data_IF_994633641483
#
_entry.id   IF_994633641483
#
_cell.length_a   1.000
_cell.length_b   1.000
_cell.length_c   1.000
_cell.angle_alpha   90.00
_cell.angle_beta   90.00
_cell.angle_gamma   90.00
#
_symmetry.space_group_name_H-M   'P 1'
#
loop_
_entity.id
_entity.type
_entity.pdbx_description
1 polymer ?
#
# COMPACT_ATOMS: atom_id res chain seq x y z
N UNK A 1 32.45 -9.65 28.60
CA UNK A 1 31.38 -10.94 28.79
C UNK A 1 31.50 -11.41 28.48
N UNK A 2 30.57 -13.07 28.70
CA UNK A 2 30.64 -14.08 27.97
C UNK A 2 29.28 -13.48 26.50
N UNK A 3 28.88 -14.08 25.49
CA UNK A 3 27.96 -13.87 24.76
C UNK A 3 26.46 -14.46 25.36
N UNK A 4 26.81 -15.32 25.92
CA UNK A 4 25.19 -15.97 26.81
C UNK A 4 25.05 -14.30 27.63
N UNK A 5 25.99 -14.01 28.56
CA UNK A 5 25.48 -12.70 29.40
C UNK A 5 24.92 -11.66 28.80
N UNK A 6 25.55 -11.11 27.67
CA UNK A 6 25.11 -10.36 26.58
C UNK A 6 23.66 -10.80 26.38
N UNK A 7 23.11 -11.85 25.61
CA UNK A 7 22.07 -11.95 25.08
C UNK A 7 21.14 -11.91 26.49
N UNK A 8 21.66 -12.35 27.78
CA UNK A 8 21.07 -12.28 28.75
C UNK A 8 20.20 -11.04 29.10
N UNK A 9 21.44 -10.18 28.97
CA UNK A 9 21.35 -8.55 29.23
C UNK A 9 20.31 -8.05 28.06
N UNK A 10 20.63 -8.43 27.23
CA UNK A 10 19.58 -7.91 26.07
C UNK A 10 18.39 -8.31 25.97
N UNK A 11 18.20 -9.77 26.80
CA UNK A 11 16.75 -9.99 26.66
C UNK A 11 15.74 -9.08 28.00
N UNK A 12 16.74 -9.10 28.87
CA UNK A 12 16.15 -8.21 29.85
C UNK A 12 15.72 -6.44 30.14
N UNK A 13 16.33 -5.96 28.66
CA UNK A 13 16.36 -5.11 28.37
C UNK A 13 15.02 -4.52 27.58
N UNK A 14 15.18 -5.71 26.48
CA UNK A 14 14.03 -6.08 25.79
C UNK A 14 12.64 -6.24 26.82
N UNK A 15 12.17 -7.07 27.45
CA UNK A 15 11.22 -7.08 28.25
C UNK A 15 11.01 -6.48 29.45
N UNK A 16 11.71 -5.81 30.33
CA UNK A 16 11.85 -5.47 31.16
C UNK A 16 11.19 -3.92 30.93
N UNK A 17 11.94 -3.35 29.82
CA UNK A 17 12.28 -1.42 29.86
C UNK A 17 11.29 -1.49 28.08
N UNK A 18 11.88 -2.10 26.90
CA UNK A 18 11.37 -2.05 26.10
C UNK A 18 9.50 -2.51 25.77
N UNK A 19 9.00 -3.86 26.53
CA UNK A 19 7.95 -4.09 26.06
C UNK A 19 6.75 -3.09 27.13
N UNK A 20 7.25 -3.22 28.54
CA UNK A 20 7.14 -2.07 29.20
C UNK A 20 6.64 -0.47 28.89
N UNK A 21 7.54 -0.17 28.48
CA UNK A 21 8.17 1.08 27.70
C UNK A 21 6.47 1.22 26.67
N UNK A 22 6.67 0.49 25.42
CA UNK A 22 5.89 -0.30 24.77
C UNK A 22 4.35 0.15 24.87
N UNK A 23 4.06 -1.22 26.19
CA UNK A 23 2.39 -1.43 26.53
C UNK A 23 1.64 -0.01 27.18
N UNK A 24 2.48 0.76 27.63
CA UNK A 24 2.27 1.96 27.84
C UNK A 24 2.66 3.41 27.24
N UNK A 25 2.69 3.22 25.66
CA UNK A 25 3.11 4.01 24.59
C UNK A 25 3.96 5.13 24.62
N UNK A 26 4.91 4.71 25.33
CA UNK A 26 6.12 5.73 25.57
C UNK A 26 7.17 5.48 24.08
N UNK A 27 6.37 5.50 23.37
CA UNK A 27 7.20 4.67 21.88
C UNK A 27 8.64 5.18 21.40
N UNK A 28 9.10 6.56 21.83
CA UNK A 28 10.58 6.97 21.95
C UNK A 28 11.32 6.68 22.64
N UNK A 29 10.76 6.34 23.90
CA UNK A 29 11.60 5.33 25.29
C UNK A 29 12.05 3.72 24.72
N UNK A 30 10.92 3.37 24.23
CA UNK A 30 10.92 2.01 23.93
C UNK A 30 11.79 1.36 22.68
N UNK A 31 11.98 2.51 22.08
CA UNK A 31 12.74 2.26 20.80
C UNK A 31 14.31 2.60 21.22
N UNK A 32 14.19 3.46 21.78
CA UNK A 32 16.07 3.44 22.56
C UNK A 32 16.34 2.37 23.28
N UNK A 33 15.09 1.54 24.06
CA UNK A 33 15.71 0.22 24.66
C UNK A 33 15.86 -0.75 23.97
N UNK A 34 14.98 -0.82 22.69
CA UNK A 34 14.96 -1.79 21.81
C UNK A 34 16.30 -2.06 21.13
N UNK A 35 17.22 -0.70 20.41
CA UNK A 35 18.00 -0.70 19.99
C UNK A 35 19.39 -0.67 20.90
N UNK A 36 19.07 -0.27 22.45
CA UNK A 36 20.13 -0.77 23.20
C UNK A 36 19.97 -2.84 23.49
N UNK A 37 18.74 -2.95 23.25
CA UNK A 37 19.11 -4.45 23.39
C UNK A 37 19.56 -5.37 21.85
N UNK A 38 19.50 -4.55 20.67
CA UNK A 38 20.41 -5.15 19.54
C UNK A 38 21.83 -4.43 19.35
N UNK A 39 22.38 -3.55 20.41
CA UNK A 39 23.77 -3.65 20.51
C UNK A 39 24.18 -4.34 20.94
N UNK A 40 23.51 -5.04 21.83
CA UNK A 40 24.10 -6.60 22.95
C UNK A 40 24.31 -7.79 22.57
N UNK A 41 22.88 -7.91 21.86
CA UNK A 41 22.34 -9.10 20.47
C UNK A 41 21.50 -8.54 19.36
N UNK A 42 22.79 -8.42 18.38
CA UNK A 42 22.59 -8.21 17.36
C UNK A 42 20.70 -8.66 16.59
N UNK A 43 21.04 -10.50 16.71
CA UNK A 43 20.40 -11.78 16.17
C UNK A 43 18.83 -11.50 16.93
N UNK A 44 18.72 -10.76 18.27
CA UNK A 44 17.41 -10.73 18.73
C UNK A 44 16.02 -10.43 18.25
N UNK A 45 15.76 -11.50 17.43
CA UNK A 45 14.97 -11.69 16.43
C UNK A 45 13.84 -10.93 17.50
N UNK A 46 13.19 -10.84 18.63
CA UNK A 46 12.00 -10.88 19.26
C UNK A 46 12.13 -8.93 19.09
N UNK A 47 13.42 -8.79 19.98
CA UNK A 47 13.52 -7.06 19.86
C UNK A 47 13.29 -6.73 18.37
N UNK A 48 14.30 -7.48 17.31
CA UNK A 48 13.57 -6.79 16.08
C UNK A 48 12.55 -6.62 14.73
N UNK A 49 11.87 -7.67 15.63
CA UNK A 49 10.38 -7.60 15.43
C UNK A 49 9.36 -6.53 16.19
N UNK A 50 9.79 -6.77 17.37
CA UNK A 50 9.03 -5.19 18.29
C UNK A 50 9.47 -3.92 18.09
N UNK A 51 10.85 -3.67 17.28
CA UNK A 51 11.48 -2.49 17.09
C UNK A 51 10.81 -2.24 15.57
N UNK A 52 10.46 -2.91 14.82
CA UNK A 52 9.84 -2.93 13.41
C UNK A 52 8.75 -2.04 14.17
N UNK A 53 7.77 -3.02 14.72
CA UNK A 53 5.66 -2.77 15.14
C UNK A 53 6.06 -1.22 15.94
N UNK A 54 7.24 -0.66 16.49
CA UNK A 54 7.46 0.52 16.92
C UNK A 54 7.65 1.61 15.93
N UNK A 55 8.31 1.23 14.61
CA UNK A 55 8.53 2.09 13.55
C UNK A 55 7.19 2.32 12.85
N UNK A 56 5.98 1.28 12.48
CA UNK A 56 5.03 1.39 11.91
C UNK A 56 3.99 2.15 13.03
N UNK A 57 4.38 2.45 14.00
CA UNK A 57 3.36 3.34 14.91
C UNK A 57 4.23 4.82 14.92
N UNK A 58 5.18 4.81 15.00
CA UNK A 58 6.14 6.38 14.86
C UNK A 58 5.90 6.42 13.41
N UNK A 59 6.15 6.22 12.75
CA UNK A 59 6.17 6.35 11.35
C UNK A 59 4.99 6.74 10.08
N UNK A 60 5.22 8.11 9.73
CA UNK A 60 4.01 8.25 8.68
C UNK A 60 4.25 8.55 7.50
N UNK A 61 5.62 7.48 6.93
CA UNK A 61 6.12 7.34 5.50
C UNK A 61 4.84 6.97 5.12
N UNK A 62 3.52 6.36 4.67
CA UNK A 62 2.87 6.73 3.81
C UNK A 62 2.31 7.81 3.53
N UNK A 63 1.91 9.12 4.57
CA UNK A 63 1.30 10.12 4.72
C UNK A 63 2.43 10.81 3.61
N UNK A 64 3.76 11.17 4.36
CA UNK A 64 5.25 11.39 3.29
C UNK A 64 5.14 11.43 2.11
N UNK A 65 5.14 9.74 2.08
CA UNK A 65 5.08 9.31 0.20
C UNK A 65 3.98 10.42 -0.49
N UNK A 66 3.18 10.48 -0.11
CA UNK A 66 1.90 11.21 -1.05
C UNK A 66 2.28 12.88 -0.65
N UNK A 67 2.49 13.67 0.58
CA UNK A 67 3.11 14.38 0.41
C UNK A 67 4.19 14.88 -0.90
N UNK A 68 4.80 14.15 -1.02
CA UNK A 68 6.22 13.91 -2.13
C UNK A 68 5.20 14.03 -3.63
N UNK A 69 4.44 13.48 -3.43
CA UNK A 69 3.33 13.89 -4.90
C UNK A 69 3.17 15.35 -4.81
N UNK A 70 2.67 15.46 -3.96
CA UNK A 70 2.26 17.07 -4.06
C UNK A 70 3.88 18.17 -4.05
N UNK A 71 4.61 17.73 -4.01
CA UNK A 71 5.69 18.99 -4.05
C UNK A 71 6.57 19.33 -5.54
N UNK A 72 6.78 20.67 -5.55
CA UNK A 72 7.42 21.02 -6.96
C UNK A 72 8.64 20.56 -6.50
N UNK A 73 9.58 20.84 -8.02
CA UNK A 73 11.15 20.46 -7.75
C UNK A 73 11.89 22.63 -7.91
N UNK A 74 11.30 22.45 -6.52
CA UNK A 74 12.07 23.83 -5.73
C UNK A 74 14.00 23.51 -5.81
N UNK A 75 14.26 24.54 -5.86
CA UNK A 75 15.87 25.27 -5.31
C UNK A 75 16.15 24.07 -3.66
N UNK A 76 16.93 23.75 -3.36
CA UNK A 76 17.43 23.37 -2.07
C UNK A 76 17.73 24.50 -1.47
N UNK A 77 17.33 25.21 -0.72
CA UNK A 77 18.08 26.08 0.47
C UNK A 77 19.02 25.49 1.41
N UNK A 78 20.07 26.13 1.61
CA UNK A 78 21.14 25.69 2.49
C UNK A 78 20.78 25.13 3.69
N UNK A 79 19.29 25.40 4.49
CA UNK A 79 18.89 24.72 5.72
C UNK A 79 18.03 23.65 5.31
N UNK A 80 17.42 23.72 4.12
CA UNK A 80 17.07 21.79 3.39
C UNK A 80 18.22 20.76 3.60
N UNK A 81 19.54 22.03 2.80
CA UNK A 81 20.65 20.74 2.47
C UNK A 81 21.02 20.39 4.22
N UNK A 82 21.42 20.97 4.87
CA UNK A 82 21.99 20.55 6.56
C UNK A 82 20.95 19.62 6.60
N UNK A 83 19.73 19.68 6.85
CA UNK A 83 18.90 18.93 6.71
C UNK A 83 18.85 17.02 6.73
N UNK A 84 19.18 17.45 5.30
CA UNK A 84 19.31 16.31 4.10
C UNK A 84 20.64 15.57 4.34
N UNK A 85 21.40 16.55 4.77
CA UNK A 85 22.33 15.57 4.53
C UNK A 85 22.95 15.02 6.12
N UNK A 86 22.01 15.30 7.02
CA UNK A 86 22.16 15.18 8.88
C UNK A 86 21.22 13.24 8.68
N UNK A 87 20.02 13.70 7.32
CA UNK A 87 19.13 12.43 7.71
C UNK A 87 19.74 11.51 6.91
N UNK A 88 20.59 11.99 5.69
CA UNK A 88 21.30 10.88 5.48
C UNK A 88 22.20 10.14 6.04
N UNK A 89 22.94 10.81 7.03
CA UNK A 89 24.41 10.25 7.38
C UNK A 89 23.92 10.17 8.73
N UNK A 90 22.48 10.25 9.18
CA UNK A 90 21.84 9.43 10.56
C UNK A 90 21.83 7.66 10.58
N UNK A 91 22.63 7.32 11.16
CA UNK A 91 23.03 5.65 11.75
C UNK A 91 21.69 4.97 12.89
N UNK A 92 20.74 6.06 13.18
CA UNK A 92 19.75 5.79 13.77
C UNK A 92 18.32 6.43 13.39
N UNK A 93 17.52 5.29 13.19
CA UNK A 93 16.25 6.03 12.53
C UNK A 93 15.16 6.91 13.66
N UNK A 94 15.82 6.62 14.78
CA UNK A 94 15.10 7.91 16.03
C UNK A 94 16.00 8.92 16.63
N UNK A 95 16.02 9.84 16.12
CA UNK A 95 16.50 10.50 16.23
C UNK A 95 15.82 11.17 17.32
N UNK A 96 16.13 12.29 18.65
CA UNK A 96 15.77 12.59 19.77
C UNK A 96 15.06 14.17 19.88
N UNK A 97 14.83 14.24 18.56
CA UNK A 97 14.00 15.65 18.43
C UNK A 97 12.36 15.36 18.78
N UNK A 98 12.35 16.69 19.74
CA UNK A 98 11.03 16.73 20.12
C UNK A 98 10.61 18.20 18.91
N UNK A 99 9.39 18.44 19.05
CA UNK A 99 8.65 19.54 18.15
C UNK A 99 9.41 20.32 18.73
N UNK A 100 9.45 20.96 19.77
CA UNK A 100 9.92 22.48 20.26
C UNK A 100 11.77 22.40 19.89
N UNK A 101 12.64 21.40 19.23
CA UNK A 101 13.57 21.77 18.63
C UNK A 101 13.49 22.61 17.35
N UNK A 102 12.46 22.35 16.74
CA UNK A 102 11.78 22.87 15.42
C UNK A 102 11.26 24.64 15.92
N UNK A 103 11.69 24.98 16.58
CA UNK A 103 10.74 26.55 16.78
C UNK A 103 11.39 27.64 16.05
N UNK A 104 12.46 27.24 16.09
CA UNK A 104 13.07 28.51 15.10
C UNK A 104 13.18 27.83 13.19
N UNK A 105 12.68 26.72 12.54
CA UNK A 105 12.56 26.20 11.59
C UNK A 105 11.49 27.23 10.69
N UNK A 106 11.41 27.31 9.82
CA UNK A 106 10.25 27.58 8.56
C UNK A 106 9.29 26.39 8.23
N UNK A 107 9.96 25.73 8.91
CA UNK A 107 8.54 24.21 8.43
C UNK A 107 7.53 24.52 10.25
N UNK A 108 7.87 24.83 11.25
CA UNK A 108 7.30 24.90 12.53
C UNK A 108 6.06 25.27 12.31
N UNK A 109 4.85 24.11 12.37
CA UNK A 109 3.45 24.42 12.18
C UNK A 109 3.19 25.06 11.23
N UNK A 110 3.93 25.09 9.99
CA UNK A 110 3.21 25.31 8.96
C UNK A 110 2.54 24.75 8.23
N UNK A 111 2.11 23.53 8.81
CA UNK A 111 0.94 22.79 8.12
C UNK A 111 1.17 22.04 7.36
N UNK A 112 1.22 20.39 7.22
CA UNK A 112 1.05 19.30 5.65
C UNK A 112 0.88 19.60 4.86
N UNK A 113 -0.06 20.30 4.43
CA UNK A 113 -0.32 20.36 3.52
C UNK A 113 0.33 22.02 2.12
N UNK A 114 1.19 22.85 3.06
CA UNK A 114 1.39 23.99 2.66
C UNK A 114 2.64 23.72 1.54
N UNK A 115 2.82 24.27 0.70
CA UNK A 115 3.86 24.13 -0.41
C UNK A 115 4.96 23.69 0.06
N UNK A 116 5.75 24.77 0.49
CA UNK A 116 6.97 24.18 1.35
C UNK A 116 7.04 22.96 1.83
N UNK A 117 6.22 22.45 2.65
CA UNK A 117 6.48 21.17 3.60
C UNK A 117 6.43 20.17 2.26
N UNK A 118 5.18 20.35 1.33
CA UNK A 118 4.94 19.11 0.24
C UNK A 118 6.59 19.15 -0.71
N UNK A 119 7.56 20.32 -1.31
CA UNK A 119 8.44 20.59 -1.65
C UNK A 119 9.39 19.77 -0.92
N UNK A 120 9.79 20.12 0.68
CA UNK A 120 10.72 19.61 1.15
C UNK A 120 10.56 17.76 1.54
N UNK A 121 8.95 17.05 1.94
CA UNK A 121 8.97 15.80 1.29
C UNK A 121 9.46 15.28 0.10
N UNK A 122 9.57 15.75 -0.77
CA UNK A 122 9.90 15.43 -2.12
C UNK A 122 11.48 15.89 -2.46
N UNK A 123 11.64 16.32 -1.99
CA UNK A 123 13.46 16.73 -1.52
C UNK A 123 13.58 15.43 -0.40
N UNK A 124 13.44 15.21 0.05
CA UNK A 124 13.75 14.26 1.32
C UNK A 124 13.41 12.81 0.20
N UNK A 125 12.39 12.41 0.20
CA UNK A 125 12.54 11.63 -1.05
C UNK A 125 13.04 10.68 -1.98
N UNK A 126 13.43 12.51 -2.78
CA UNK A 126 14.38 12.30 -3.86
C UNK A 126 16.18 12.16 -3.46
N UNK A 127 16.41 12.60 -2.41
CA UNK A 127 17.49 12.63 -1.89
C UNK A 127 18.24 11.00 -0.61
N UNK A 128 16.81 10.61 -0.33
CA UNK A 128 17.07 8.94 0.09
C UNK A 128 17.37 7.86 -1.29
N UNK A 129 16.62 8.65 -2.08
CA UNK A 129 16.36 7.58 -3.40
C UNK A 129 17.97 7.78 -4.18
N UNK A 130 18.09 8.72 -3.93
CA UNK A 130 19.83 8.76 -4.66
C UNK A 130 20.98 8.55 -4.02
N UNK A 131 20.72 8.41 -2.42
CA UNK A 131 21.62 7.74 -1.83
C UNK A 131 21.70 6.35 -2.15
N UNK A 132 20.65 5.76 -2.17
CA UNK A 132 20.47 4.27 -2.83
C UNK A 132 20.72 3.93 -3.79
N UNK A 133 20.55 4.84 -4.61
CA UNK A 133 21.69 4.58 -6.27
C UNK A 133 22.51 4.63 -6.38
N UNK A 134 23.53 5.84 -5.59
CA UNK A 134 24.64 6.28 -5.75
C UNK A 134 25.36 4.74 -4.88
N UNK A 135 24.79 3.92 -4.02
CA UNK A 135 25.74 3.12 -3.05
C UNK A 135 25.45 1.71 -4.42
N UNK A 136 24.25 1.76 -5.22
CA UNK A 136 24.25 0.12 -5.78
C UNK A 136 25.07 0.62 -7.09
N UNK A 137 25.08 1.93 -7.68
CA UNK A 137 25.44 2.14 -9.01
C UNK A 137 27.12 1.46 -9.03
N UNK A 138 27.77 1.05 -8.39
CA UNK A 138 29.42 0.87 -8.31
C UNK A 138 29.25 -0.79 -8.49
N UNK A 139 28.13 -1.52 -8.32
CA UNK A 139 27.77 -2.85 -8.30
C UNK A 139 27.07 -3.01 -9.76
N UNK A 140 26.64 -2.67 -10.60
CA UNK A 140 26.29 -2.29 -11.79
C UNK A 140 27.10 -2.87 -13.01
N UNK A 141 27.30 -3.91 -13.16
CA UNK A 141 28.47 -4.32 -14.20
C UNK A 141 27.88 -4.86 -15.66
N UNK A 142 26.63 -5.37 -15.43
CA UNK A 142 25.41 -5.43 -16.54
C UNK A 142 23.86 -5.14 -16.62
N UNK A 143 23.25 -4.92 -17.81
CA UNK A 143 21.48 -4.79 -17.68
C UNK A 143 21.03 -5.92 -17.50
N UNK A 144 20.74 -6.81 -15.69
CA UNK A 144 20.18 -7.31 -15.33
C UNK A 144 18.91 -7.00 -14.80
N UNK A 145 17.92 -8.09 -14.44
CA UNK A 145 16.79 -7.92 -13.57
C UNK A 145 17.14 -7.32 -12.22
N UNK A 146 16.46 -6.45 -11.92
CA UNK A 146 16.26 -5.47 -10.35
C UNK A 146 15.13 -6.24 -9.72
N UNK A 147 15.25 -7.03 -8.67
CA UNK A 147 14.40 -7.65 -7.51
C UNK A 147 14.48 -6.85 -6.28
N UNK A 148 13.20 -6.11 -6.20
CA UNK A 148 12.74 -5.05 -4.85
C UNK A 148 12.39 -6.16 -3.78
N UNK A 149 12.64 -6.11 -2.53
CA UNK A 149 12.27 -6.45 -1.70
C UNK A 149 12.13 -5.21 -0.34
N UNK A 150 11.60 -5.18 0.90
CA UNK A 150 11.57 -4.89 2.01
C UNK A 150 10.29 -4.16 1.43
N UNK A 151 10.50 -2.86 2.78
CA UNK A 151 9.66 -1.75 3.12
C UNK A 151 9.37 -0.77 1.83
N UNK A 152 10.20 -0.43 1.75
CA UNK A 152 10.79 0.60 0.71
C UNK A 152 10.13 0.47 -0.76
N UNK A 153 10.12 -1.14 -0.89
CA UNK A 153 9.67 -1.66 -2.33
C UNK A 153 7.75 -1.08 -2.24
N UNK A 154 7.14 -0.76 -1.29
CA UNK A 154 5.62 0.08 -1.42
C UNK A 154 5.99 1.27 -2.12
N UNK A 155 7.14 2.18 -2.05
CA UNK A 155 7.21 3.50 -2.63
C UNK A 155 6.65 3.19 -4.55
N UNK A 156 5.82 3.19 -4.60
CA UNK A 156 5.73 3.30 -6.01
C UNK A 156 6.73 4.49 -6.76
N UNK A 157 6.56 5.21 -6.36
CA UNK A 157 7.41 6.32 -7.30
C UNK A 157 9.26 6.01 -7.08
N UNK A 158 9.74 5.48 -6.55
CA UNK A 158 10.85 4.45 -6.69
C UNK A 158 11.45 3.86 -7.72
N UNK A 159 9.86 2.90 -7.16
CA UNK A 159 9.86 1.91 -8.24
C UNK A 159 9.80 2.06 -9.81
N UNK A 160 9.15 2.81 -10.26
CA UNK A 160 9.27 3.72 -11.43
C UNK A 160 10.36 4.30 -11.56
N UNK A 161 11.32 5.09 -10.89
CA UNK A 161 12.61 5.51 -11.16
C UNK A 161 13.49 4.59 -11.35
N UNK A 162 13.24 3.30 -10.87
CA UNK A 162 14.42 2.45 -11.36
C UNK A 162 14.22 1.77 -12.44
N UNK A 163 12.38 1.64 -12.80
CA UNK A 163 12.42 0.87 -14.66
C UNK A 163 12.74 2.04 -15.04
N UNK A 164 12.36 3.50 -15.32
CA UNK A 164 12.65 4.29 -15.57
C UNK A 164 14.28 4.77 -16.12
N UNK A 165 15.14 4.53 -15.45
CA UNK A 165 16.55 4.27 -15.26
C UNK A 165 17.72 3.54 -16.18
N UNK A 166 17.42 2.68 -16.81
CA UNK A 166 17.80 1.96 -18.09
C UNK A 166 18.92 1.44 -17.61
N UNK A 167 18.98 1.23 -16.37
CA UNK A 167 20.28 0.57 -15.50
C UNK A 167 19.83 -0.85 -15.49
N UNK A 168 18.54 -1.66 -15.33
CA UNK A 168 18.32 -2.76 -15.30
C UNK A 168 17.80 -3.32 -16.86
N UNK A 169 17.34 -4.77 -16.95
CA UNK A 169 16.53 -5.15 -18.02
C UNK A 169 15.03 -5.28 -17.35
N UNK A 170 14.78 -5.32 -16.66
CA UNK A 170 13.61 -5.52 -15.87
C UNK A 170 13.15 -5.41 -14.57
N UNK A 171 12.27 -4.42 -13.78
CA UNK A 171 11.99 -4.45 -12.65
C UNK A 171 11.07 -4.95 -12.14
N UNK A 172 11.63 -6.01 -11.08
CA UNK A 172 9.99 -6.87 -10.52
C UNK A 172 10.10 -6.09 -8.75
N UNK A 173 8.84 -6.58 -8.52
CA UNK A 173 8.86 -6.04 -6.89
C UNK A 173 7.49 -6.98 -6.57
N UNK A 174 7.11 -7.86 -5.59
CA UNK A 174 6.63 -8.93 -5.42
C UNK A 174 5.32 -8.29 -4.95
N UNK A 175 4.08 -8.29 -4.67
CA UNK A 175 2.82 -7.80 -4.07
C UNK A 175 3.34 -7.95 -2.73
N UNK A 176 3.91 -9.10 -2.03
CA UNK A 176 4.29 -8.76 -0.22
C UNK A 176 5.86 -7.78 -0.32
N UNK A 177 5.70 -7.16 -0.23
CA UNK A 177 7.30 -6.79 -0.36
C UNK A 177 7.82 -6.33 0.63
N UNK A 178 7.25 -5.72 1.72
CA UNK A 178 7.51 -5.73 2.96
C UNK A 178 7.26 -6.44 3.87
N UNK A 179 7.34 -6.86 5.53
CA UNK A 179 8.08 -7.39 6.43
C UNK A 179 6.76 -8.69 6.32
N UNK A 180 5.59 -8.25 5.81
CA UNK A 180 4.68 -9.37 5.59
C UNK A 180 4.80 -10.52 4.30
N UNK A 181 5.77 -10.59 3.51
CA UNK A 181 6.51 -11.42 2.77
C UNK A 181 7.80 -12.07 3.32
N UNK A 182 8.44 -11.75 4.33
CA UNK A 182 9.58 -12.44 5.13
C UNK A 182 9.06 -14.13 5.32
N UNK A 183 7.37 -14.78 5.71
CA UNK A 183 7.15 -16.05 5.79
C UNK A 183 7.47 -16.75 4.08
N UNK A 184 6.93 -15.98 3.60
CA UNK A 184 7.32 -16.49 1.81
C UNK A 184 8.65 -16.74 1.49
N UNK A 185 9.54 -15.90 1.99
CA UNK A 185 10.96 -16.06 1.95
C UNK A 185 11.55 -17.31 2.76
N UNK A 186 11.50 -17.13 3.81
CA UNK A 186 11.67 -18.54 4.77
C UNK A 186 10.58 -19.34 4.19
N UNK A 187 9.75 -19.76 3.90
CA UNK A 187 9.16 -20.95 3.22
C UNK A 187 10.12 -21.10 2.03
N UNK A 188 10.72 -20.56 0.93
CA UNK A 188 11.24 -20.67 -0.23
C UNK A 188 12.56 -20.99 -0.01
N UNK A 189 13.17 -20.26 1.31
CA UNK A 189 14.57 -21.16 1.84
C UNK A 189 14.20 -22.61 2.49
N UNK A 190 13.30 -22.42 2.99
CA UNK A 190 13.13 -23.85 3.67
C UNK A 190 13.40 -25.21 2.73
N UNK A 191 12.07 -24.61 1.58
CA UNK A 191 11.97 -25.52 0.18
C UNK A 191 13.35 -25.68 -0.27
N UNK A 192 14.01 -24.97 -0.47
CA UNK A 192 15.48 -24.85 -1.25
C UNK A 192 16.12 -26.02 -0.22
N UNK A 193 16.41 -25.86 1.17
CA UNK A 193 17.35 -26.45 1.55
C UNK A 193 17.44 -28.01 2.21
N UNK A 194 15.74 -27.98 1.97
CA UNK A 194 15.33 -29.46 1.87
C UNK A 194 15.05 -30.04 0.65
N UNK A 195 14.87 -29.71 -0.51
CA UNK A 195 14.40 -30.47 -1.59
C UNK A 195 15.83 -29.81 -3.07
N UNK A 196 16.31 -28.49 -2.68
CA UNK A 196 17.22 -28.19 -3.81
C UNK A 196 16.85 -26.93 -4.66
N UNK A 197 15.22 -27.15 -4.76
CA UNK A 197 14.41 -26.60 -5.53
C UNK A 197 13.97 -25.50 -4.78
N UNK A 198 14.16 -23.71 -5.37
CA UNK A 198 13.33 -22.58 -4.89
C UNK A 198 12.51 -22.43 -5.23
N UNK A 199 11.32 -22.65 -6.20
CA UNK A 199 10.24 -22.71 -6.74
C UNK A 199 9.46 -22.80 -5.52
N UNK A 200 8.32 -21.57 -5.00
CA UNK A 200 7.09 -22.22 -4.55
C UNK A 200 5.65 -22.06 -5.45
N UNK A 201 5.11 -22.90 -5.75
CA UNK A 201 3.40 -22.64 -5.83
C UNK A 201 2.42 -21.66 -4.69
N UNK A 202 2.18 -20.56 -4.83
CA UNK A 202 1.52 -19.48 -4.28
C UNK A 202 0.85 -18.89 -5.25
N UNK A 203 -0.35 -18.08 -4.60
CA UNK A 203 -0.69 -17.28 -5.31
C UNK A 203 -0.97 -15.79 -4.08
N UNK A 204 -1.32 -14.05 -4.72
CA UNK A 204 -1.63 -13.34 -4.47
C UNK A 204 -2.67 -13.39 -3.20
N UNK A 205 -3.71 -14.45 -3.76
CA UNK A 205 -5.02 -14.48 -3.43
C UNK A 205 -4.81 -15.69 -2.13
N UNK A 206 -3.63 -15.95 -1.50
CA UNK A 206 -3.88 -17.03 -0.50
C UNK A 206 -4.01 -16.71 0.72
N UNK A 207 -4.82 -15.82 0.71
CA UNK A 207 -5.59 -15.20 2.11
C UNK A 207 -6.62 -16.02 2.35
N UNK A 208 -7.33 -15.61 3.92
CA UNK A 208 -8.35 -16.67 4.02
C UNK A 208 -9.93 -16.38 3.12
N UNK A 209 -10.61 -17.24 3.06
CA UNK A 209 -11.73 -17.63 2.34
C UNK A 209 -12.95 -16.19 3.11
N UNK A 210 -13.89 -15.44 2.16
CA UNK A 210 -14.91 -15.01 2.85
C UNK A 210 -15.33 -15.76 3.68
N UNK A 211 -15.82 -15.22 4.75
CA UNK A 211 -16.27 -15.68 5.95
C UNK A 211 -18.21 -15.60 5.79
N UNK A 212 -19.01 -16.66 5.57
CA UNK A 212 -20.12 -16.29 5.52
C UNK A 212 -21.16 -17.31 7.13
N UNK A 213 -21.42 -16.17 8.01
CA UNK A 213 -22.03 -16.53 9.22
C UNK A 213 -23.03 -17.42 8.92
N UNK A 214 -23.50 -18.43 9.19
CA UNK A 214 -24.30 -19.27 9.55
C UNK A 214 -25.57 -18.63 10.67
N UNK A 215 -25.33 -17.82 11.22
CA UNK A 215 -26.35 -17.18 12.04
C UNK A 215 -26.66 -15.97 12.57
N UNK A 216 -26.99 -14.95 11.27
CA UNK A 216 -27.90 -13.52 11.81
C UNK A 216 -29.55 -14.12 11.93
N UNK A 217 -29.86 -13.96 13.58
CA UNK A 217 -31.68 -13.87 13.91
C UNK A 217 -31.79 -12.43 13.15
N UNK A 218 -31.15 -11.68 12.36
CA UNK A 218 -31.68 -10.52 11.66
C UNK A 218 -31.94 -11.04 10.81
N UNK A 219 -33.11 -10.45 10.03
CA UNK A 219 -33.13 -10.62 8.76
C UNK A 219 -32.46 -9.65 7.53
N UNK A 220 -31.40 -10.00 6.71
CA UNK A 220 -30.73 -9.16 6.08
C UNK A 220 -31.58 -8.31 5.21
N UNK A 221 -31.04 -7.05 5.46
CA UNK A 221 -31.46 -5.94 4.49
C UNK A 221 -31.38 -6.07 3.14
N UNK A 222 -30.88 -6.50 2.50
CA UNK A 222 -30.67 -6.98 1.04
C UNK A 222 -30.99 -8.01 0.87
N UNK A 223 -31.58 -8.26 -0.71
CA UNK A 223 -32.17 -9.14 -1.20
C UNK A 223 -30.84 -9.63 -2.38
N UNK A 224 -30.94 -11.02 -2.04
CA UNK A 224 -29.51 -11.62 -3.02
C UNK A 224 -30.23 -12.27 -4.53
N UNK A 225 -29.54 -11.94 -5.11
CA UNK A 225 -29.74 -12.23 -6.45
C UNK A 225 -28.32 -12.95 -7.36
N UNK A 226 -28.54 -13.94 -8.46
CA UNK A 226 -27.66 -13.89 -9.26
C UNK A 226 -26.95 -12.72 -9.81
N UNK A 227 -25.44 -13.02 -9.84
CA UNK A 227 -24.50 -11.86 -10.37
C UNK A 227 -24.94 -11.16 -11.60
N UNK A 228 -25.28 -10.10 -11.90
CA UNK A 228 -25.66 -9.57 -13.43
C UNK A 228 -24.45 -8.65 -13.68
N UNK A 229 -22.87 -8.89 -14.23
CA UNK A 229 -22.22 -7.79 -14.84
C UNK A 229 -22.75 -6.65 -15.27
N UNK A 230 -23.99 -6.40 -16.05
CA UNK A 230 -24.61 -5.57 -16.91
C UNK A 230 -25.09 -4.58 -15.66
N UNK A 231 -26.31 -4.83 -15.09
CA UNK A 231 -26.66 -4.14 -13.75
C UNK A 231 -25.77 -3.63 -12.92
N UNK A 232 -24.27 -4.19 -12.53
CA UNK A 232 -23.49 -4.06 -11.48
C UNK A 232 -23.01 -2.62 -12.68
N UNK A 233 -22.38 -2.79 -13.87
CA UNK A 233 -21.98 -1.45 -14.38
C UNK A 233 -22.76 -0.48 -14.96
N UNK A 234 -24.33 -0.40 -14.61
CA UNK A 234 -24.98 0.65 -15.04
C UNK A 234 -24.99 1.00 -13.38
N UNK A 235 -25.12 0.46 -12.63
CA UNK A 235 -24.71 1.19 -10.92
C UNK A 235 -23.71 1.82 -10.83
N UNK A 236 -22.63 1.57 -11.25
CA UNK A 236 -21.09 1.88 -11.08
C UNK A 236 -21.35 3.15 -12.40
N UNK A 237 -22.27 2.95 -13.36
CA UNK A 237 -22.06 4.53 -14.07
C UNK A 237 -23.31 5.59 -13.79
N UNK A 238 -24.01 5.34 -12.87
CA UNK A 238 -24.97 5.89 -12.02
C UNK A 238 -24.23 6.78 -10.56
N UNK A 239 -22.87 5.90 -10.50
CA UNK A 239 -22.15 6.79 -9.23
C UNK A 239 -22.52 6.23 -8.46
N UNK A 240 -23.09 4.73 -8.14
CA UNK A 240 -23.09 3.90 -6.64
C UNK A 240 -21.36 3.39 -6.57
N UNK A 241 -21.71 2.90 -5.29
CA UNK A 241 -20.10 2.36 -4.99
C UNK A 241 -20.48 1.20 -4.77
N UNK A 242 -19.22 0.09 -5.09
CA UNK A 242 -20.04 -1.52 -4.94
C UNK A 242 -18.65 -2.15 -4.18
N UNK A 243 -19.37 -2.78 -3.06
CA UNK A 243 -18.36 -3.34 -2.61
C UNK A 243 -18.22 -4.73 -3.43
N UNK A 244 -16.84 -5.22 -3.72
CA UNK A 244 -16.89 -6.37 -4.12
C UNK A 244 -15.47 -7.26 -3.58
N UNK A 245 -16.54 -8.30 -3.70
CA UNK A 245 -15.64 -9.70 -2.56
C UNK A 245 -15.72 -10.69 -4.16
N UNK A 246 -14.93 -11.40 -3.47
CA UNK A 246 -14.51 -12.68 -4.51
C UNK A 246 -13.74 -13.59 -3.68
N UNK A 247 -13.79 -14.86 -3.62
CA UNK A 247 -12.57 -15.97 -3.07
C UNK A 247 -12.14 -15.66 -2.18
N UNK A 248 -10.87 -16.48 -2.18
CA UNK A 248 -9.67 -15.93 -0.95
C UNK A 248 -9.35 -14.33 -1.24
N UNK A 249 -9.34 -13.83 0.28
CA UNK A 249 -8.74 -12.83 0.32
C UNK A 249 -6.96 -12.54 -0.56
N UNK A 250 -6.76 -11.13 -0.96
CA UNK A 250 -5.12 -11.00 -1.01
C UNK A 250 -4.57 -11.00 0.02
N UNK A 251 -3.20 -11.69 -0.06
CA UNK A 251 -2.30 -11.37 1.07
C UNK A 251 -0.99 -10.10 0.52
N UNK A 252 -0.78 -9.08 1.31
CA UNK A 252 -0.34 -8.00 1.22
C UNK A 252 -1.36 -6.29 1.31
N UNK A 253 -0.51 -5.75 1.11
CA UNK A 253 -1.45 -4.76 1.26
C UNK A 253 -2.25 -3.71 0.75
N UNK A 254 -2.46 -4.29 -0.34
CA UNK A 254 -3.36 -4.06 -1.83
C UNK A 254 -4.47 -4.69 -2.32
N UNK A 255 -5.84 -3.99 -1.99
CA UNK A 255 -6.61 -4.64 -2.73
C UNK A 255 -6.56 -4.64 -4.43
N UNK A 256 -6.26 -6.41 -4.98
CA UNK A 256 -6.55 -6.43 -6.69
C UNK A 256 -7.09 -7.22 -6.83
N UNK A 257 -8.87 -6.72 -6.37
CA UNK A 257 -9.88 -7.40 -6.79
C UNK A 257 -10.96 -8.30 -6.27
N UNK A 258 -10.24 -8.75 -5.31
CA UNK A 258 -11.09 -9.79 -4.24
C UNK A 258 -11.58 -9.13 -2.86
N UNK A 259 -10.77 -8.14 -2.14
CA UNK A 259 -11.45 -7.56 -1.04
C UNK A 259 -11.74 -5.80 -1.42
N UNK A 260 -12.12 -5.27 -2.66
CA UNK A 260 -12.01 -4.27 -3.29
C UNK A 260 -13.42 -3.58 -2.95
N UNK A 261 -13.18 -2.31 -3.28
CA UNK A 261 -14.66 -1.12 -3.37
C UNK A 261 -14.06 -0.57 -4.74
N UNK A 262 -15.37 -1.14 -5.70
CA UNK A 262 -15.30 -0.52 -7.36
C UNK A 262 -16.12 0.36 -7.48
N UNK A 263 -15.98 1.60 -7.92
CA UNK A 263 -16.89 2.73 -8.53
C UNK A 263 -16.23 3.16 -10.21
N UNK A 264 -17.08 4.20 -11.06
CA UNK A 264 -16.44 4.79 -12.03
C UNK A 264 -15.55 5.91 -11.74
N UNK A 265 -14.58 5.73 -13.03
CA UNK A 265 -13.03 6.31 -12.52
C UNK A 265 -13.28 7.80 -13.72
N UNK A 266 -14.50 8.10 -13.53
CA UNK A 266 -14.80 9.40 -14.89
C UNK A 266 -14.75 10.64 -14.00
N UNK A 267 -15.04 10.94 -12.68
CA UNK A 267 -15.30 12.18 -11.70
C UNK A 267 -14.91 12.24 -11.14
N UNK A 268 -13.81 13.28 -10.21
CA UNK A 268 -13.74 13.53 -9.32
C UNK A 268 -14.46 13.56 -7.91
N UNK A 269 -15.77 13.79 -8.54
CA UNK A 269 -17.01 13.39 -7.41
C UNK A 269 -16.87 12.18 -6.96
N UNK A 270 -16.36 11.03 -7.57
CA UNK A 270 -16.42 9.31 -7.39
C UNK A 270 -14.64 9.54 -6.23
N UNK A 271 -13.80 10.19 -6.49
CA UNK A 271 -12.98 10.35 -5.81
C UNK A 271 -13.27 10.68 -4.50
N UNK A 272 -14.40 11.81 -4.09
CA UNK A 272 -14.59 12.33 -3.33
C UNK A 272 -15.25 11.57 -2.03
N UNK A 273 -16.30 11.00 -2.83
CA UNK A 273 -17.40 10.07 -2.40
C UNK A 273 -16.46 9.16 -1.34
N UNK A 274 -15.47 8.16 -2.44
CA UNK A 274 -14.37 7.03 -1.92
C UNK A 274 -13.42 7.49 -0.76
N UNK A 275 -13.16 9.18 -0.88
CA UNK A 275 -12.55 9.34 0.15
C UNK A 275 -13.17 10.05 1.08
N UNK A 276 -14.57 10.26 1.27
CA UNK A 276 -15.15 10.23 2.39
C UNK A 276 -15.50 9.35 3.45
N UNK A 277 -15.54 8.12 1.96
CA UNK A 277 -16.19 6.83 2.84
C UNK A 277 -15.28 5.75 3.17
N UNK A 278 -13.71 6.42 2.97
CA UNK A 278 -12.72 6.18 3.85
C UNK A 278 -12.20 6.52 5.01
N UNK A 279 -12.93 8.07 5.42
CA UNK A 279 -12.30 8.79 6.14
C UNK A 279 -10.77 9.22 6.06
N UNK A 280 -10.23 9.32 4.78
CA UNK A 280 -9.16 9.54 4.02
C UNK A 280 -8.76 11.20 3.86
N UNK A 281 -7.67 11.78 3.63
CA UNK A 281 -7.49 13.25 2.95
C UNK A 281 -7.82 13.16 2.01
N UNK A 282 -8.51 14.41 0.94
CA UNK A 282 -9.06 14.22 0.08
C UNK A 282 -7.69 14.16 -0.81
N UNK A 283 -6.46 14.21 -0.87
CA UNK A 283 -5.65 14.39 -1.76
C UNK A 283 -5.01 12.91 -1.66
N UNK A 284 -5.93 11.50 -1.28
CA UNK A 284 -5.09 10.44 -1.02
C UNK A 284 -5.69 9.94 -2.58
N UNK A 285 -4.49 9.34 -3.34
CA UNK A 285 -5.15 8.74 -4.09
C UNK A 285 -5.99 7.58 -4.52
N UNK A 286 -6.90 7.42 -5.57
CA UNK A 286 -7.51 5.82 -6.05
C UNK A 286 -6.81 5.37 -6.74
N UNK A 287 -6.39 4.12 -7.15
CA UNK A 287 -5.98 3.00 -7.78
C UNK A 287 -7.20 2.81 -8.82
N UNK A 288 -6.48 2.59 -10.01
CA UNK A 288 -7.49 1.75 -10.99
C UNK A 288 -7.03 0.42 -11.44
N UNK A 289 -8.17 -0.08 -11.66
CA UNK A 289 -8.20 -1.32 -12.10
C UNK A 289 -8.93 -1.56 -13.42
N UNK A 290 -7.57 -1.92 -14.80
CA UNK A 290 -8.25 -2.27 -15.85
C UNK A 290 -7.30 -3.73 -16.95
N UNK A 291 -8.42 -3.90 -17.57
CA UNK A 291 -7.92 -4.78 -18.49
C UNK A 291 -6.72 -4.73 -19.11
N UNK A 292 -5.65 -5.79 -19.15
CA UNK A 292 -4.62 -5.77 -19.57
C UNK A 292 -4.10 -5.01 -20.96
N UNK A 293 -5.11 -5.48 -21.87
CA UNK A 293 -5.37 -4.73 -23.39
C UNK A 293 -5.68 -3.54 -23.39
N UNK A 294 -5.94 -2.70 -22.85
CA UNK A 294 -6.57 -1.59 -22.66
C UNK A 294 -5.17 -0.33 -21.67
N UNK A 295 -4.47 -0.89 -21.03
CA UNK A 295 -3.80 -0.21 -20.30
C UNK A 295 -2.91 0.67 -21.31
N UNK A 296 -2.56 0.43 -22.49
CA UNK A 296 -1.93 1.32 -23.12
C UNK A 296 -2.78 2.61 -23.90
N UNK A 297 -4.04 2.36 -23.86
CA UNK A 297 -4.81 3.39 -24.07
C UNK A 297 -5.00 4.29 -23.08
N UNK A 298 -4.61 4.16 -22.00
CA UNK A 298 -5.33 4.89 -20.84
C UNK A 298 -3.73 5.63 -20.08
N UNK A 299 -2.77 4.72 -20.08
CA UNK A 299 -1.41 5.15 -19.19
C UNK A 299 -0.32 5.11 -20.10
N UNK A 300 0.62 5.96 -19.84
CA UNK A 300 2.20 5.59 -20.54
C UNK A 300 2.95 4.88 -20.29
N UNK A 301 3.51 3.86 -21.58
CA UNK A 301 3.95 2.23 -21.07
C UNK A 301 3.96 1.71 -19.98
N UNK A 302 2.66 1.49 -19.96
CA UNK A 302 1.88 0.37 -18.80
C UNK A 302 1.72 -0.43 -20.23
N UNK A 303 2.27 -1.83 -19.84
CA UNK A 303 1.72 -3.32 -20.43
C UNK A 303 0.97 -3.67 -19.72
N UNK A 304 1.44 -4.19 -18.32
CA UNK A 304 0.95 -4.87 -17.24
C UNK A 304 1.69 -4.40 -15.37
N UNK A 305 1.00 -4.56 -15.22
CA UNK A 305 1.24 -3.97 -13.66
C UNK A 305 0.33 -4.37 -12.77
N UNK A 306 0.54 -5.96 -12.32
CA UNK A 306 -0.41 -6.55 -11.60
C UNK A 306 -0.81 -6.19 -9.73
N UNK A 307 0.03 -5.67 -9.72
CA UNK A 307 0.25 -5.55 -7.65
C UNK A 307 0.13 -3.99 -7.09
N UNK A 308 -0.07 -3.02 -8.30
CA UNK A 308 -0.44 -1.55 -8.05
C UNK A 308 1.35 -1.25 -6.89
N UNK A 309 1.90 -1.52 -7.82
CA UNK A 309 3.52 -1.61 -7.09
C UNK A 309 4.67 -0.58 -7.95
N UNK A 310 3.85 0.39 -9.14
CA UNK A 310 4.38 1.21 -9.87
C UNK A 310 3.17 2.70 -10.02
N UNK A 311 3.77 3.81 -10.30
CA UNK A 311 2.91 4.82 -10.62
C UNK A 311 2.90 4.68 -12.58
N UNK A 312 2.18 5.07 -13.00
CA UNK A 312 2.27 5.47 -14.61
C UNK A 312 1.42 6.54 -14.88
N UNK A 313 1.77 7.73 -15.95
CA UNK A 313 1.32 8.58 -16.22
C UNK A 313 -0.39 8.18 -17.09
N UNK A 314 -1.28 9.17 -16.50
CA UNK A 314 -2.65 9.38 -17.44
C UNK A 314 -2.68 9.60 -18.35
N UNK A 315 -2.52 9.59 -19.75
CA UNK A 315 -2.81 9.57 -21.09
C UNK A 315 -4.40 10.25 -21.16
N UNK A 316 -5.09 9.73 -20.57
CA UNK A 316 -7.20 9.88 -21.07
C UNK A 316 -7.13 11.06 -20.29
N UNK A 317 -7.97 11.99 -20.32
CA UNK A 317 -8.25 12.48 -19.48
C UNK A 317 -9.32 12.65 -19.26
N UNK A 318 -10.18 11.61 -19.51
CA UNK A 318 -11.37 11.20 -19.18
C UNK A 318 -11.60 10.70 -17.68
N UNK A 319 -9.84 9.85 -17.06
CA UNK A 319 -10.36 9.24 -15.85
C UNK A 319 -10.23 9.82 -14.70
N UNK A 320 -10.53 11.20 -14.74
CA UNK A 320 -10.31 12.02 -13.71
C UNK A 320 -10.40 11.23 -12.23
N UNK A 321 -10.88 10.02 -11.88
CA UNK A 321 -11.31 9.29 -10.56
C UNK A 321 -9.95 8.90 -9.98
N UNK A 322 -9.47 8.78 -10.77
CA UNK A 322 -8.15 7.74 -10.66
C UNK A 322 -6.58 8.72 -10.91
N UNK A 323 -6.85 10.06 -11.46
CA UNK A 323 -5.61 10.63 -11.60
C UNK A 323 -5.10 11.09 -10.31
N UNK A 324 -3.94 11.14 -10.48
CA UNK A 324 -3.59 11.80 -8.95
C UNK A 324 -2.65 13.35 -9.96
N UNK A 325 -2.70 14.40 -8.40
CA UNK A 325 -2.59 15.64 -8.68
C UNK A 325 -1.20 15.68 -9.73
N UNK A 326 -0.44 15.07 -9.64
CA UNK A 326 0.29 15.09 -10.48
C UNK A 326 0.83 14.32 -12.02
N UNK A 327 -0.38 13.71 -12.15
CA UNK A 327 -1.14 13.28 -13.36
C UNK A 327 -0.90 12.15 -13.74
N UNK A 328 -0.18 10.97 -12.64
CA UNK A 328 -0.04 9.70 -12.50
C UNK A 328 -1.11 8.82 -12.15
N UNK A 329 -1.20 7.58 -11.92
CA UNK A 329 -2.33 6.62 -11.37
C UNK A 329 -1.48 5.41 -10.90
N UNK A 330 -1.68 4.81 -9.57
CA UNK A 330 -0.94 3.49 -9.86
C UNK A 330 -1.89 2.78 -9.91
N UNK A 331 -1.18 1.58 -10.94
CA UNK A 331 -2.48 0.69 -12.17
C UNK A 331 -2.49 -0.51 -11.71
N UNK A 332 -3.56 -1.57 -11.50
CA UNK A 332 -3.67 -2.58 -11.75
C UNK A 332 -4.37 -3.24 -13.24
N UNK A 333 -3.13 -4.15 -13.80
CA UNK A 333 -4.00 -4.70 -14.93
C UNK A 333 -4.62 -6.21 -14.74
N UNK A 334 -5.70 -6.15 -15.13
CA UNK A 334 -5.85 -7.98 -15.09
C UNK A 334 -5.86 -8.62 -16.47
N UNK A 335 -5.81 -10.28 -16.32
CA UNK A 335 -6.01 -10.57 -18.07
C UNK A 335 -7.65 -11.77 -16.95
N UNK A 336 -7.71 -12.56 -17.86
CA UNK A 336 -9.00 -13.50 -17.98
C UNK A 336 -8.36 -14.57 -16.98
N UNK A 337 -7.08 -15.07 -16.87
CA UNK A 337 -6.19 -15.99 -15.73
C UNK A 337 -6.45 -15.34 -14.75
N UNK A 338 -6.14 -14.27 -14.41
CA UNK A 338 -5.79 -13.71 -13.17
C UNK A 338 -6.87 -13.60 -12.30
N UNK A 339 -7.99 -12.84 -12.72
CA UNK A 339 -9.86 -13.50 -11.84
C UNK A 339 -10.35 -12.78 -13.05
N UNK A 340 -11.02 -14.01 -13.26
CA UNK A 340 -12.26 -14.23 -14.73
C UNK A 340 -13.32 -13.32 -14.12
N UNK A 341 -13.67 -13.40 -13.16
CA UNK A 341 -15.05 -12.45 -12.51
C UNK A 341 -15.33 -11.12 -12.71
N UNK A 342 -14.08 -10.77 -12.45
CA UNK A 342 -13.53 -9.13 -12.40
C UNK A 342 -13.13 -8.86 -13.87
N UNK A 343 -12.44 -9.46 -14.39
CA UNK A 343 -12.17 -9.51 -16.14
C UNK A 343 -13.58 -9.01 -16.72
N UNK A 344 -14.44 -10.28 -16.67
CA UNK A 344 -16.00 -10.17 -17.30
C UNK A 344 -16.46 -8.66 -17.06
N UNK A 345 -16.47 -8.23 -15.58
CA UNK A 345 -16.92 -6.98 -15.28
C UNK A 345 -16.33 -6.47 -16.16
N UNK A 346 -14.87 -5.88 -15.67
CA UNK A 346 -14.21 -4.88 -16.92
C UNK A 346 -15.16 -4.79 -18.34
N UNK A 347 -14.76 -6.12 -18.96
CA UNK A 347 -15.62 -6.41 -20.29
C UNK A 347 -16.77 -6.04 -20.56
N UNK A 348 -17.72 -6.30 -19.80
CA UNK A 348 -19.03 -5.59 -19.59
C UNK A 348 -19.35 -3.76 -19.35
N UNK A 349 -18.46 -3.85 -18.60
CA UNK A 349 -18.09 -2.23 -18.34
C UNK A 349 -17.63 -1.40 -19.36
N UNK A 350 -16.61 -1.80 -20.91
CA UNK A 350 -16.36 -1.44 -21.45
C UNK A 350 -17.26 -1.25 -22.62
N UNK A 351 -18.27 -2.51 -22.47
CA UNK A 351 -19.12 -2.92 -24.12
C UNK A 351 -20.19 -1.54 -23.36
N UNK A 352 -20.11 -0.90 -22.38
CA UNK A 352 -21.34 0.24 -21.87
C UNK A 352 -20.63 1.29 -22.12
N UNK A 353 -19.27 1.53 -21.28
CA UNK A 353 -18.75 2.94 -20.93
C UNK A 353 -17.43 3.45 -22.27
N UNK A 354 -17.58 2.28 -23.25
CA UNK A 354 -16.16 2.61 -23.95
C UNK A 354 -14.55 2.56 -23.59
N UNK A 355 -14.88 1.79 -22.00
CA UNK A 355 -13.84 2.02 -21.08
C UNK A 355 -13.61 0.52 -20.42
N UNK A 356 -12.42 -0.02 -20.26
CA UNK A 356 -12.16 -1.40 -19.49
C UNK A 356 -11.26 -0.91 -18.22
N UNK A 357 -11.90 0.23 -17.78
CA UNK A 357 -11.27 0.55 -16.33
C UNK A 357 -12.42 0.58 -15.11
N UNK A 358 -11.77 0.73 -14.21
CA UNK A 358 -12.42 0.92 -12.97
C UNK A 358 -11.70 1.78 -11.99
N UNK A 359 -12.70 2.24 -11.12
CA UNK A 359 -11.59 3.04 -9.81
C UNK A 359 -11.34 1.30 -8.78
N UNK A 360 -10.71 0.90 -8.05
CA UNK A 360 -10.21 0.20 -6.79
C UNK A 360 -9.86 0.31 -6.20
N UNK A 361 -10.32 0.40 -4.35
CA UNK A 361 -10.03 0.61 -3.52
C UNK A 361 -9.75 -0.39 -2.53
N UNK A 362 -9.52 -0.45 -1.43
CA UNK A 362 -9.22 -1.71 0.02
C UNK A 362 -10.77 -1.32 0.48
N UNK A 363 -11.41 -2.55 0.66
CA UNK A 363 -12.60 -2.76 1.27
C UNK A 363 -12.44 -3.53 2.72
N UNK A 364 -12.26 -2.35 3.64
CA UNK A 364 -11.91 -2.03 4.54
C UNK A 364 -12.37 -0.61 5.97
N UNK A 365 -12.57 -0.71 6.77
CA UNK A 365 -13.00 0.32 8.14
C UNK A 365 -11.46 0.52 8.27
N UNK A 366 -11.34 1.91 8.07
CA UNK A 366 -9.60 3.00 8.49
C UNK A 366 -9.01 2.42 10.03
N UNK A 367 -7.96 2.17 9.76
CA UNK A 367 -7.23 1.85 10.28
C UNK A 367 -6.99 0.02 10.53
N UNK A 368 -7.98 -0.95 9.77
CA UNK A 368 -8.47 -1.86 10.01
C UNK A 368 -8.12 -3.01 8.92
N UNK A 369 -7.35 -4.17 8.85
CA UNK A 369 -7.16 -5.10 7.57
C UNK A 369 -8.81 -5.34 7.03
N UNK A 370 -8.33 -6.06 5.71
CA UNK A 370 -10.18 -5.82 5.08
C UNK A 370 -10.82 -6.60 5.75
N UNK A 371 -12.57 -6.30 5.52
CA UNK A 371 -13.47 -7.00 5.73
C UNK A 371 -13.64 -8.64 4.98
N UNK A 372 -13.28 -9.55 5.41
CA UNK A 372 -13.48 -11.00 5.44
C UNK A 372 -14.30 -11.48 6.39
N UNK A 373 -15.39 -11.06 6.91
CA UNK A 373 -16.81 -11.63 6.96
C UNK A 373 -18.06 -11.24 6.58
N UNK A 374 -19.25 -11.39 6.86
CA UNK A 374 -20.23 -11.23 6.07
C UNK A 374 -21.12 -9.81 7.14
N UNK A 375 -20.74 -10.39 8.63
CA UNK A 375 -21.04 -9.19 9.71
C UNK A 375 -20.75 -7.40 9.43
N UNK A 376 -19.06 -8.13 9.83
CA UNK A 376 -18.29 -6.37 9.40
C UNK A 376 -18.88 -5.80 7.31
N UNK A 377 -19.41 -6.54 6.59
CA UNK A 377 -19.48 -6.47 5.75
C UNK A 377 -20.79 -5.24 5.55
N UNK A 378 -21.91 -5.81 6.27
CA UNK A 378 -23.43 -5.54 6.22
C UNK A 378 -23.29 -4.12 7.08
N UNK A 379 -22.54 -4.50 8.19
CA UNK A 379 -22.52 -3.14 8.97
C UNK A 379 -21.50 -1.74 8.03
N UNK A 380 -20.49 -2.50 7.78
CA UNK A 380 -20.13 -1.58 6.81
C UNK A 380 -20.71 -0.88 5.85
N UNK A 381 -21.76 -1.76 5.26
CA UNK A 381 -22.53 -1.31 4.23
C UNK A 381 -23.95 -0.07 4.47
N UNK A 382 -24.22 -0.87 6.08
CA UNK A 382 -24.90 -0.04 6.53
C UNK A 382 -24.90 1.13 6.89
N UNK A 383 -23.60 1.41 7.52
CA UNK A 383 -23.08 3.00 7.81
C UNK A 383 -22.30 4.33 6.43
N UNK A 384 -22.15 3.02 5.74
CA UNK A 384 -21.99 4.45 4.20
C UNK A 384 -23.17 3.88 3.11
N UNK A 385 -23.99 3.93 3.63
CA UNK A 385 -25.21 3.65 2.53
C UNK A 385 -25.08 3.08 1.79
N UNK A 386 -24.07 1.86 1.10
CA UNK A 386 -24.19 0.96 -0.15
C UNK A 386 -25.24 0.55 -0.36
N UNK A 387 -25.86 0.51 -1.66
CA UNK A 387 -26.62 -0.15 -2.12
C UNK A 387 -26.74 -1.53 -2.39
N UNK A 388 -25.39 -1.64 -2.89
CA UNK A 388 -25.51 -2.81 -3.44
C UNK A 388 -23.84 -3.57 -3.37
N UNK A 389 -23.69 -5.14 -2.85
CA UNK A 389 -22.24 -5.60 -2.58
C UNK A 389 -22.40 -6.99 -3.91
N UNK A 390 -21.85 -7.18 -3.98
CA UNK A 390 -21.57 -9.13 -4.78
C UNK A 390 -20.16 -9.38 -3.40
N UNK A 391 -20.87 -11.16 -3.52
CA UNK A 391 -20.05 -12.17 -2.66
C UNK A 391 -19.90 -13.24 -3.64
N UNK A 392 -18.69 -13.37 -4.49
CA UNK A 392 -18.39 -14.26 -5.62
C UNK A 392 -19.86 -13.87 -6.74
N UNK A 393 -20.54 -14.99 -6.91
CA UNK A 393 -21.45 -15.12 -8.18
C UNK A 393 -22.74 -14.51 -7.72
N UNK A 394 -23.26 -13.75 -6.66
CA UNK A 394 -24.21 -13.28 -5.98
C UNK A 394 -24.26 -11.75 -5.52
N UNK A 395 -24.94 -11.47 -5.87
CA UNK A 395 -25.15 -9.75 -5.81
C UNK A 395 -26.21 -9.60 -5.09
N UNK A 396 -26.12 -8.71 -4.02
CA UNK A 396 -26.93 -8.13 -2.75
C UNK A 396 -27.18 -6.52 -2.71
N UNK A 397 -28.95 -6.43 -3.18
CA UNK A 397 -29.27 -5.33 -3.37
C UNK A 397 -29.64 -4.62 -2.38
N UNK A 398 -30.10 -3.20 -1.56
CA UNK A 398 -30.97 -3.01 -0.28
C UNK A 398 -32.25 -3.49 -0.91
N UNK A 399 -32.89 -3.80 0.51
CA UNK A 399 -34.56 -3.90 0.45
C UNK A 399 -35.13 -2.42 0.14
N UNK A 400 -36.01 -2.17 -0.66
CA UNK A 400 -36.37 -0.99 -0.78
C UNK A 400 -37.61 -0.59 0.11
#
# INVERSE_FOLDING_TARGET
MDDTQLRHQASEIERRVGDELFSHQQLTRAAAAYERSLTLDKNNIKTLNNFGALYEKLGDAGKMMALAGLGNNSQTSRDEQHMLDYLIASSSPIDTFSKSDFVGSKYYNIGPHSQPFCDLAKKISNALFEHIRLKILPHINKKIPLLISGGCGLNCDWNRKWDESGLFSDVFVPPCTNDTGVAIGAAALAQKLMTGRCGLEWSVYSGQPFILEQNSTTRSSYNPSPLQPHTICKKILEGEIICWIQGRCEIGPRALGNRSILASPFSKTTTQKLNKLKHRENYRPIAPICLETDAPLHFENCKSSKYMLSFYKVINPRLQAITHADGTARVQTITSEDNPTLYNLLKAFKKLSGFGVLCNTSLNFSGAGFINNRSDLEKFCTHNSISTFVIDDIMYTKVE
#
